data_IF_875596451398
#
_entry.id   IF_875596451398
#
_cell.length_a   1.000
_cell.length_b   1.000
_cell.length_c   1.000
_cell.angle_alpha   90.00
_cell.angle_beta   90.00
_cell.angle_gamma   90.00
#
_symmetry.space_group_name_H-M   'P 1'
#
loop_
_entity.id
_entity.type
_entity.pdbx_description
1 polymer ?
#
# COMPACT_ATOMS: atom_id res chain seq x y z
N UNK A 1 -13.32 -14.13 18.99
CA UNK A 1 -13.27 -14.63 17.73
C UNK A 1 -11.89 -15.05 17.03
N UNK A 2 -11.18 -16.45 16.96
CA UNK A 2 -10.24 -16.58 16.24
C UNK A 2 -10.28 -16.05 14.80
N UNK A 3 -8.75 -15.73 14.72
CA UNK A 3 -8.65 -15.02 13.31
C UNK A 3 -8.54 -16.05 11.75
N UNK A 4 -9.43 -16.26 10.93
CA UNK A 4 -9.41 -17.42 10.19
C UNK A 4 -8.53 -16.34 9.19
N UNK A 5 -7.40 -17.40 9.26
CA UNK A 5 -6.43 -17.33 8.39
C UNK A 5 -6.84 -17.59 6.72
N UNK A 6 -6.54 -16.77 5.45
CA UNK A 6 -6.83 -17.23 4.31
C UNK A 6 -5.65 -18.22 3.67
N UNK A 7 -5.93 -19.30 3.55
CA UNK A 7 -5.28 -20.72 3.18
C UNK A 7 -5.45 -20.55 1.60
N UNK A 8 -4.13 -20.53 0.81
CA UNK A 8 -4.03 -21.34 -0.75
C UNK A 8 -4.52 -22.56 -1.18
N UNK A 9 -5.53 -22.66 -1.49
CA UNK A 9 -6.11 -24.50 -1.35
C UNK A 9 -6.05 -25.03 -2.43
N UNK A 10 -4.61 -24.41 -3.19
CA UNK A 10 -3.28 -25.39 -4.01
C UNK A 10 -2.55 -25.62 -3.29
N UNK A 11 -1.97 -25.11 -2.36
CA UNK A 11 -0.59 -25.28 -2.11
C UNK A 11 -0.58 -25.31 -0.31
N UNK A 12 -1.96 -25.50 0.36
CA UNK A 12 -2.01 -25.13 2.05
C UNK A 12 -1.27 -24.08 2.27
N UNK A 13 -0.35 -22.94 2.08
CA UNK A 13 0.17 -22.06 2.44
C UNK A 13 -0.33 -21.02 2.73
N UNK A 14 -0.66 -20.33 4.22
CA UNK A 14 -0.70 -19.18 4.81
C UNK A 14 -0.86 -18.11 3.68
N UNK A 15 -2.36 -17.12 3.41
CA UNK A 15 -1.55 -16.00 2.64
C UNK A 15 -1.46 -14.93 3.35
N UNK A 16 -0.24 -14.21 3.74
CA UNK A 16 0.05 -13.13 4.09
C UNK A 16 -0.95 -11.79 4.35
N UNK A 17 -1.70 -11.28 5.21
CA UNK A 17 -2.11 -9.90 4.75
C UNK A 17 -1.83 -9.10 4.09
N UNK A 18 -2.29 -8.38 3.59
CA UNK A 18 -1.61 -6.76 2.74
C UNK A 18 -0.79 -6.39 3.37
N UNK A 19 -1.16 -5.98 4.95
CA UNK A 19 -0.41 -5.51 6.16
C UNK A 19 1.68 -6.11 6.30
N UNK A 20 1.11 -7.16 6.06
CA UNK A 20 2.04 -8.60 6.43
C UNK A 20 3.08 -8.19 5.07
N UNK A 21 2.38 -8.21 3.76
CA UNK A 21 3.57 -7.72 2.68
C UNK A 21 3.60 -6.75 2.80
N UNK A 22 2.97 -5.71 3.09
CA UNK A 22 3.52 -4.25 2.92
C UNK A 22 4.67 -3.92 3.81
N UNK A 23 5.00 -4.33 5.42
CA UNK A 23 5.56 -4.61 6.30
C UNK A 23 6.67 -5.78 5.67
N UNK A 24 6.35 -6.66 4.68
CA UNK A 24 7.55 -7.29 4.45
C UNK A 24 8.32 -6.37 3.08
N UNK A 25 7.62 -5.94 2.21
CA UNK A 25 8.55 -5.24 1.43
C UNK A 25 9.04 -3.82 1.69
N UNK A 26 8.54 -3.01 2.93
CA UNK A 26 9.45 -2.01 3.76
C UNK A 26 10.72 -2.78 4.19
N UNK A 27 11.00 -4.02 4.83
CA UNK A 27 12.09 -4.21 5.69
C UNK A 27 13.23 -4.83 4.41
N UNK A 28 12.50 -5.28 3.44
CA UNK A 28 13.31 -5.94 1.96
C UNK A 28 13.72 -4.06 1.57
N UNK A 29 13.38 -3.34 1.35
CA UNK A 29 14.13 -2.27 1.06
C UNK A 29 15.07 -2.05 1.99
N UNK A 30 14.76 -1.53 3.52
CA UNK A 30 15.79 -1.13 4.42
C UNK A 30 17.39 -1.81 4.04
N UNK A 31 16.80 -3.45 3.80
CA UNK A 31 18.21 -4.61 3.22
C UNK A 31 19.20 -4.12 2.04
N UNK A 32 18.24 -3.82 1.13
CA UNK A 32 19.02 -2.97 -0.03
C UNK A 32 19.27 -2.11 -0.40
N UNK A 33 18.61 -1.11 -0.09
CA UNK A 33 18.90 0.50 -0.07
C UNK A 33 20.53 1.18 -0.31
N UNK A 34 21.46 -0.05 0.20
CA UNK A 34 22.37 0.26 0.43
C UNK A 34 22.77 0.39 -1.08
N UNK A 35 22.96 -1.13 -1.67
CA UNK A 35 23.00 -1.11 -3.14
C UNK A 35 22.15 -0.36 -3.97
N UNK A 36 21.14 0.13 -3.60
CA UNK A 36 19.97 1.22 -4.19
C UNK A 36 19.25 2.11 -3.23
N UNK A 37 19.59 3.23 -3.40
CA UNK A 37 19.81 4.17 -2.14
C UNK A 37 18.31 4.65 -2.46
N UNK A 38 17.83 4.97 -3.29
CA UNK A 38 16.71 5.61 -4.20
C UNK A 38 15.32 4.60 -3.21
N UNK A 39 15.92 3.28 -3.17
CA UNK A 39 14.67 2.55 -2.19
C UNK A 39 14.27 3.28 -0.80
N UNK A 40 15.46 4.04 -0.71
CA UNK A 40 15.29 4.71 1.03
C UNK A 40 13.95 5.63 0.99
N UNK A 41 13.27 5.93 -0.20
CA UNK A 41 12.60 6.84 -0.54
C UNK A 41 11.37 6.21 -0.13
N UNK A 42 10.99 5.32 -0.04
CA UNK A 42 9.62 4.28 -0.33
C UNK A 42 8.86 4.78 1.05
N UNK A 43 8.15 5.11 0.90
CA UNK A 43 7.13 5.12 2.34
C UNK A 43 5.63 4.86 2.18
N UNK A 44 5.14 4.53 3.11
CA UNK A 44 3.87 4.57 3.42
C UNK A 44 2.81 5.40 3.50
N UNK A 45 1.99 5.76 2.99
CA UNK A 45 0.71 6.57 2.95
C UNK A 45 -0.27 6.10 3.81
N UNK A 46 -0.33 6.90 5.22
CA UNK A 46 -1.06 6.13 6.54
C UNK A 46 -2.79 6.88 5.79
N UNK A 47 -3.38 6.22 5.09
CA UNK A 47 -4.57 6.69 5.03
C UNK A 47 -5.80 5.85 5.42
N UNK A 48 -5.08 4.47 5.44
CA UNK A 48 -5.91 3.16 6.00
C UNK A 48 -6.66 3.02 7.34
N UNK A 49 -5.71 3.98 8.36
CA UNK A 49 -6.36 3.52 9.83
C UNK A 49 -7.10 3.61 10.87
N UNK A 50 -7.87 3.02 11.16
CA UNK A 50 -9.20 3.49 12.39
C UNK A 50 -9.18 4.53 12.85
N UNK A 51 -9.56 5.56 13.10
CA UNK A 51 -9.15 6.48 14.18
C UNK A 51 -10.66 7.79 14.39
N UNK A 52 -10.14 8.29 15.59
CA UNK A 52 -11.59 8.73 16.27
C UNK A 52 -11.96 9.81 15.00
N UNK A 53 -13.74 9.77 14.80
CA UNK A 53 -14.41 10.91 13.97
C UNK A 53 -14.17 11.87 13.92
N UNK A 54 -13.51 12.74 15.03
CA UNK A 54 -13.03 14.02 15.23
C UNK A 54 -11.82 14.33 14.07
N UNK A 55 -11.12 13.41 14.50
CA UNK A 55 -9.36 13.22 13.64
C UNK A 55 -9.77 13.00 12.19
N UNK A 56 -10.66 12.13 11.96
CA UNK A 56 -11.11 11.77 10.46
C UNK A 56 -11.16 13.19 9.67
N UNK A 57 -12.58 13.75 10.31
CA UNK A 57 -12.76 15.09 9.64
C UNK A 57 -11.31 16.30 9.65
N UNK A 58 -10.96 16.49 10.71
CA UNK A 58 -9.45 17.20 10.36
C UNK A 58 -8.56 16.64 8.89
N UNK A 59 -8.48 15.16 9.39
CA UNK A 59 -7.55 14.71 7.89
C UNK A 59 -8.07 14.93 6.65
N UNK A 60 -9.12 15.00 6.62
CA UNK A 60 -10.34 15.46 5.08
C UNK A 60 -10.06 16.67 4.85
N UNK A 61 -9.74 17.60 5.87
CA UNK A 61 -9.93 19.01 5.52
C UNK A 61 -8.81 19.34 5.42
N UNK A 62 -7.43 18.68 5.88
CA UNK A 62 -6.04 18.56 5.49
C UNK A 62 -5.90 17.95 4.50
N UNK A 63 -6.89 17.57 3.11
CA UNK A 63 -6.72 17.11 1.78
C UNK A 63 -6.15 15.27 1.89
N UNK A 64 -6.54 14.54 3.32
CA UNK A 64 -6.68 13.20 2.97
C UNK A 64 -7.58 12.76 1.94
N UNK A 65 -7.27 11.68 1.22
CA UNK A 65 -8.10 11.26 0.17
C UNK A 65 -8.54 10.12 0.70
N UNK A 66 -9.70 9.41 0.14
CA UNK A 66 -9.99 8.12 0.09
C UNK A 66 -9.48 7.36 -1.03
N UNK A 67 -8.70 6.02 -0.86
CA UNK A 67 -8.39 5.19 -2.10
C UNK A 67 -7.07 5.30 -2.41
N UNK A 68 -6.67 6.50 -2.26
CA UNK A 68 -4.80 6.47 -2.49
C UNK A 68 -4.13 5.16 -2.27
N UNK A 69 -3.33 4.81 -3.05
CA UNK A 69 -2.29 3.87 -3.21
C UNK A 69 -1.85 3.39 -1.25
N UNK A 70 -1.31 2.56 -0.95
CA UNK A 70 -0.58 2.38 0.28
C UNK A 70 0.66 3.18 0.18
N UNK A 71 1.55 2.84 -0.82
CA UNK A 71 3.07 3.39 -0.67
C UNK A 71 3.40 4.09 -2.13
N UNK A 72 4.29 5.16 -1.99
CA UNK A 72 4.89 5.79 -2.44
C UNK A 72 6.09 5.68 -2.35
N UNK A 73 6.58 5.24 -3.94
CA UNK A 73 8.21 5.78 -4.04
C UNK A 73 8.29 7.07 -5.40
N UNK A 74 8.57 8.20 -4.69
CA UNK A 74 8.85 9.53 -5.29
C UNK A 74 10.29 9.67 -6.63
N UNK A 75 10.51 8.08 -6.77
CA UNK A 75 11.60 8.57 -8.16
C UNK A 75 11.62 8.27 -9.42
N UNK A 76 11.66 9.24 -9.99
CA UNK A 76 11.61 9.40 -11.48
C UNK A 76 12.01 8.27 -12.48
N UNK A 77 11.77 7.38 -13.04
CA UNK A 77 12.00 6.31 -14.31
C UNK A 77 11.43 6.29 -14.99
N UNK A 78 12.41 6.22 -16.37
CA UNK A 78 11.95 5.70 -17.67
C UNK A 78 10.87 7.17 -17.91
N UNK A 79 10.67 7.86 -17.90
CA UNK A 79 10.19 8.94 -17.85
C UNK A 79 8.55 9.56 -17.08
N UNK A 80 8.31 8.60 -15.82
CA UNK A 80 7.45 8.74 -15.05
C UNK A 80 8.12 9.28 -13.82
N UNK A 81 7.28 9.85 -13.14
CA UNK A 81 7.74 10.57 -11.82
C UNK A 81 7.56 10.24 -10.54
N UNK A 82 7.53 8.82 -10.55
CA UNK A 82 6.85 8.08 -9.15
C UNK A 82 6.50 6.94 -9.13
N UNK A 83 6.53 5.77 -8.56
CA UNK A 83 5.84 4.71 -8.40
C UNK A 83 4.73 4.60 -7.01
N UNK A 84 3.39 4.34 -7.58
CA UNK A 84 2.50 3.72 -6.11
C UNK A 84 2.35 2.55 -6.20
N UNK A 85 1.92 1.70 -5.14
CA UNK A 85 1.87 0.64 -4.98
C UNK A 85 0.51 0.81 -3.93
N UNK A 86 -0.12 -0.40 -4.31
CA UNK A 86 -1.41 -0.33 -3.68
C UNK A 86 -1.50 -2.22 -3.74
N UNK A 87 -1.34 -2.51 -2.32
CA UNK A 87 -1.27 -4.17 -1.75
C UNK A 87 -2.97 -4.68 -1.65
N UNK A 88 -2.69 -6.19 -2.22
CA UNK A 88 -4.23 -6.51 -2.22
C UNK A 88 -3.58 -8.33 -1.82
N UNK A 89 -3.80 -8.61 -0.64
CA UNK A 89 -3.43 -10.20 -0.79
C UNK A 89 -5.00 -11.30 -0.72
N UNK A 90 -4.51 -12.46 -1.54
CA UNK A 90 -5.66 -13.61 -1.95
C UNK A 90 -6.20 -13.46 -3.08
N UNK A 91 -7.89 -13.14 -3.05
CA UNK A 91 -8.95 -13.04 -3.70
C UNK A 91 -9.50 -11.33 -3.39
N UNK A 92 -8.42 -10.61 -2.63
CA UNK A 92 -8.30 -9.11 -2.61
C UNK A 92 -8.54 -8.43 -3.42
N UNK A 93 -9.54 -7.54 -3.81
CA UNK A 93 -10.00 -6.47 -4.99
C UNK A 93 -10.02 -4.88 -4.48
N UNK A 94 -9.65 -4.66 -5.78
CA UNK A 94 -9.51 -2.92 -5.29
C UNK A 94 -10.86 -2.23 -5.63
N UNK A 95 -11.16 -1.27 -4.65
CA UNK A 95 -12.45 -0.72 -4.48
C UNK A 95 -12.74 0.38 -5.60
N UNK A 96 -13.50 0.82 -5.63
CA UNK A 96 -13.92 1.84 -6.74
C UNK A 96 -13.40 3.05 -6.49
N UNK A 97 -12.73 3.58 -5.62
CA UNK A 97 -11.66 4.85 -5.30
C UNK A 97 -10.49 3.91 -5.44
N UNK A 98 -9.67 2.93 -4.92
CA UNK A 98 -8.85 2.75 -5.15
C UNK A 98 -8.40 2.57 -7.23
N UNK A 99 -9.70 1.67 -7.61
CA UNK A 99 -9.18 1.64 -9.31
C UNK A 99 -9.17 3.05 -9.55
N UNK A 100 -10.16 3.84 -9.32
CA UNK A 100 -10.25 5.43 -10.16
C UNK A 100 -8.53 6.22 -9.51
N UNK A 101 -8.09 5.81 -8.58
CA UNK A 101 -6.97 6.37 -8.16
C UNK A 101 -5.94 5.46 -9.05
N UNK A 102 -5.78 4.42 -9.48
CA UNK A 102 -4.61 3.67 -10.59
C UNK A 102 -5.10 4.19 -12.03
N UNK A 103 -6.21 4.47 -12.50
CA UNK A 103 -6.64 4.75 -14.04
C UNK A 103 -6.22 6.17 -13.99
N UNK A 104 -6.28 7.04 -12.91
CA UNK A 104 -5.56 8.39 -13.29
C UNK A 104 -4.18 8.36 -12.74
N UNK A 105 -3.27 7.62 -12.24
CA UNK A 105 -2.03 7.71 -12.27
C UNK A 105 -0.99 6.58 -13.01
N UNK A 106 -2.07 5.88 -13.94
CA UNK A 106 -0.98 5.53 -15.60
C UNK A 106 -1.35 5.90 -16.61
N UNK A 107 -2.13 7.10 -17.07
CA UNK A 107 -2.43 8.03 -18.02
C UNK A 107 -1.35 8.95 -18.16
#
# INVERSE_FOLDING_TARGET
>A
MAKKWKVNQNTGRLIPSEHAEQAALIQWTELVQTNTPELGLLFAIANGGQRHPAVAAAMKREGVKRGVPDLCLPVARSGKHGLYIEFKAGDGKLSPHQRRWRDLLIA
#
